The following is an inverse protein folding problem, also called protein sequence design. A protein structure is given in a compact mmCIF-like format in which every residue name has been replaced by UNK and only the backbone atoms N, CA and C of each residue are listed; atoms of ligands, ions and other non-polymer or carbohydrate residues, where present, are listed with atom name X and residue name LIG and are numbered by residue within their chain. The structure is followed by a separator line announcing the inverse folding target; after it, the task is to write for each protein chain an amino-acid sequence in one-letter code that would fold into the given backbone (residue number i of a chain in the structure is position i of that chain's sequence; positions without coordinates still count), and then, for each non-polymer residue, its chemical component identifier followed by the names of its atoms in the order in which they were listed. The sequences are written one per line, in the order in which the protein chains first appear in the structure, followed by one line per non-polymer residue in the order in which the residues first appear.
data_IF_562316151063
#
_entry.id   IF_562316151063
#
_cell.length_a   1.000
_cell.length_b   1.000
_cell.length_c   1.000
_cell.angle_alpha   90.00
_cell.angle_beta   90.00
_cell.angle_gamma   90.00
#
_symmetry.space_group_name_H-M   'P 1'
#
loop_
_entity.id
_entity.type
_entity.pdbx_description
1 polymer ?
#
# COMPACT_ATOMS: atom_id res chain seq x y z
N UNK A 1 -9.48 -4.95 -14.01
CA UNK A 1 -7.89 -4.93 -13.85
C UNK A 1 -7.64 -3.46 -12.58
N UNK A 2 -6.71 -4.28 -12.12
CA UNK A 2 -6.52 -2.99 -11.26
C UNK A 2 -4.79 -3.02 -11.53
N UNK A 3 -4.38 -2.17 -11.81
CA UNK A 3 -2.63 -1.15 -11.70
C UNK A 3 -1.97 -1.08 -10.69
N UNK A 4 -0.53 -1.39 -10.65
CA UNK A 4 0.02 -0.99 -9.38
C UNK A 4 1.29 0.12 -9.77
N UNK A 5 2.05 0.01 -9.18
CA UNK A 5 3.86 -0.02 -9.41
C UNK A 5 4.54 -0.12 -10.33
N UNK A 6 4.37 -1.81 -10.39
CA UNK A 6 4.79 -2.10 -11.54
C UNK A 6 4.38 -1.68 -13.07
N UNK A 7 2.99 -1.24 -13.15
CA UNK A 7 2.79 -1.33 -14.73
C UNK A 7 3.27 0.48 -14.58
N UNK A 8 3.16 1.31 -13.71
CA UNK A 8 3.90 2.79 -13.75
C UNK A 8 5.19 2.62 -13.48
N UNK A 9 6.35 1.46 -13.30
CA UNK A 9 7.29 1.62 -13.71
C UNK A 9 7.69 1.14 -15.18
N UNK A 10 6.67 -0.06 -15.65
CA UNK A 10 7.19 -0.54 -16.56
C UNK A 10 6.43 0.72 -17.53
N UNK A 11 5.78 1.79 -17.46
CA UNK A 11 5.14 2.90 -18.57
C UNK A 11 4.59 2.40 -19.29
N UNK A 12 3.68 1.63 -18.56
CA UNK A 12 2.38 1.19 -19.58
C UNK A 12 1.17 1.73 -18.51
N UNK A 13 1.37 1.75 -17.40
CA UNK A 13 0.20 3.43 -16.85
C UNK A 13 0.53 3.79 -16.13
N UNK A 14 -0.12 4.68 -15.28
CA UNK A 14 -0.32 5.87 -14.64
C UNK A 14 -0.53 5.82 -13.22
N UNK A 15 -0.43 6.86 -12.37
CA UNK A 15 -0.75 6.19 -10.90
C UNK A 15 -2.07 6.27 -10.65
N UNK A 16 -2.83 7.57 -11.56
CA UNK A 16 -4.37 7.20 -11.69
C UNK A 16 -5.37 6.18 -12.06
N UNK A 17 -4.42 5.41 -13.30
CA UNK A 17 -4.95 4.18 -13.72
C UNK A 17 -4.80 2.98 -13.00
N UNK A 18 -4.12 3.56 -11.35
CA UNK A 18 -4.29 2.26 -9.90
C UNK A 18 -5.46 2.64 -9.31
N UNK A 19 -5.96 1.66 -9.90
CA UNK A 19 -7.28 1.38 -8.80
C UNK A 19 -7.72 1.21 -7.77
N UNK A 20 -6.78 -0.18 -6.99
CA UNK A 20 -6.36 -0.66 -5.66
C UNK A 20 -5.37 0.54 -4.57
N UNK A 21 -5.84 0.57 -3.78
CA UNK A 21 -4.86 1.47 -2.73
C UNK A 21 -5.51 0.22 -1.00
N UNK A 22 -4.54 0.43 -0.32
CA UNK A 22 -4.78 -0.21 0.78
C UNK A 22 -4.73 1.09 1.95
N UNK A 23 -5.61 1.19 2.60
CA UNK A 23 -5.91 2.28 3.69
C UNK A 23 -5.05 1.34 5.04
N UNK A 24 -4.30 2.23 5.46
CA UNK A 24 -3.49 1.55 6.72
C UNK A 24 -3.38 2.99 7.34
N UNK A 25 -2.92 3.47 9.14
CA UNK A 25 -2.79 3.99 9.62
C UNK A 25 -1.55 4.36 10.39
N UNK A 26 -1.27 5.45 10.53
CA UNK A 26 0.46 5.45 11.19
C UNK A 26 -0.17 5.15 12.87
N UNK A 27 0.22 4.61 13.01
CA UNK A 27 0.35 3.89 14.96
C UNK A 27 1.49 4.29 15.60
N UNK A 28 2.79 4.28 14.84
CA UNK A 28 4.09 5.07 16.04
C UNK A 28 4.84 5.67 14.89
N UNK A 29 5.23 6.47 15.73
CA UNK A 29 6.84 7.51 15.79
C UNK A 29 7.87 7.48 16.20
N UNK A 30 9.06 7.07 15.74
CA UNK A 30 10.27 6.92 17.04
C UNK A 30 11.30 8.33 16.52
N UNK A 31 10.84 9.40 17.00
CA UNK A 31 11.90 10.39 16.04
C UNK A 31 11.47 10.92 14.92
N UNK A 32 12.62 11.78 14.43
CA UNK A 32 11.64 12.57 13.37
C UNK A 32 11.19 11.59 11.83
N UNK A 33 12.79 11.06 11.76
CA UNK A 33 12.34 10.15 10.35
C UNK A 33 11.92 8.45 10.02
N UNK A 34 11.59 8.27 11.53
CA UNK A 34 10.87 6.93 11.51
C UNK A 34 9.12 7.11 11.47
N UNK A 35 8.91 6.33 10.97
CA UNK A 35 6.90 5.42 11.57
C UNK A 35 6.58 4.13 11.67
N UNK A 36 5.75 4.08 12.05
CA UNK A 36 5.57 2.52 12.11
C UNK A 36 3.44 2.64 11.06
N UNK A 37 3.21 2.12 9.99
CA UNK A 37 2.23 1.65 9.97
C UNK A 37 1.33 0.44 10.18
N UNK A 38 0.14 -0.03 10.11
CA UNK A 38 -0.38 -0.91 10.75
C UNK A 38 -0.87 -2.00 9.74
N UNK A 39 -0.30 -1.49 8.40
CA UNK A 39 -0.02 -2.67 6.97
C UNK A 39 1.54 -3.10 6.93
N UNK A 40 1.58 -4.13 7.85
CA UNK A 40 2.83 -5.19 6.98
C UNK A 40 2.68 -6.17 5.94
N UNK A 41 3.42 -7.13 6.06
CA UNK A 41 3.46 -8.14 4.88
C UNK A 41 2.62 -8.90 4.84
N UNK A 42 1.88 -8.86 5.82
CA UNK A 42 0.42 -9.90 5.80
C UNK A 42 -0.82 -9.13 4.55
N UNK A 43 -0.51 -7.59 5.13
CA UNK A 43 -1.12 -6.71 4.11
C UNK A 43 -1.07 -6.53 2.49
N UNK A 44 0.17 -5.89 2.80
CA UNK A 44 1.02 -5.40 1.19
C UNK A 44 2.10 -6.27 0.75
N UNK A 45 2.22 -7.43 1.23
CA UNK A 45 2.73 -8.53 0.84
C UNK A 45 5.04 -8.06 0.47
N UNK A 46 5.87 -8.79 1.04
CA UNK A 46 6.84 -8.70 0.61
C UNK A 46 7.37 -8.41 -0.59
N UNK A 47 6.71 -8.65 -1.93
CA UNK A 47 7.00 -8.64 -2.74
C UNK A 47 7.53 -6.99 -3.68
N UNK A 48 9.41 -7.34 -3.96
CA UNK A 48 9.82 -6.46 -4.33
C UNK A 48 9.00 -5.20 -5.89
N UNK A 49 8.10 -5.97 -5.82
CA UNK A 49 7.59 -5.77 -7.42
C UNK A 49 8.83 -4.96 -8.70
N UNK A 50 9.78 -6.01 -9.05
CA UNK A 50 10.61 -6.03 -10.06
C UNK A 50 12.06 -5.52 -9.42
N UNK A 51 12.21 -5.01 -8.28
CA UNK A 51 13.13 -3.83 -7.20
C UNK A 51 13.05 -2.76 -7.94
N UNK A 52 11.55 -2.38 -7.26
CA UNK A 52 10.81 -0.72 -6.56
C UNK A 52 11.50 -0.46 -5.22
N UNK A 53 11.77 0.80 -5.53
CA UNK A 53 12.45 0.92 -3.84
C UNK A 53 11.10 1.03 -2.94
N UNK A 54 11.50 0.85 -1.98
CA UNK A 54 10.45 0.40 -0.64
C UNK A 54 9.04 -0.55 -1.57
N UNK A 55 8.24 -0.81 -0.48
CA UNK A 55 7.25 -1.81 -0.47
C UNK A 55 5.49 -0.87 -0.37
N UNK A 56 5.87 0.04 -1.64
CA UNK A 56 4.39 0.43 -1.84
C UNK A 56 4.81 1.97 -2.25
N UNK A 57 3.84 2.84 -2.67
CA UNK A 57 3.71 4.27 -2.47
C UNK A 57 2.55 4.69 -1.82
N UNK A 58 2.87 5.73 -0.67
CA UNK A 58 2.07 6.51 0.32
C UNK A 58 1.67 7.27 -0.73
N UNK A 59 0.49 7.72 -1.14
CA UNK A 59 -0.04 8.85 -2.26
C UNK A 59 -0.19 10.07 -1.19
N UNK A 60 -0.48 10.08 -0.07
CA UNK A 60 -0.75 11.65 0.87
C UNK A 60 1.34 12.03 1.41
N UNK A 61 2.18 11.09 0.94
CA UNK A 61 3.63 11.15 1.32
C UNK A 61 4.21 10.54 0.67
N UNK A 62 4.35 10.93 -0.44
CA UNK A 62 5.34 10.69 -1.55
C UNK A 62 6.47 10.07 -1.66
N UNK A 63 7.01 11.46 -0.94
CA UNK A 63 8.50 10.93 -0.29
C UNK A 63 8.60 10.32 1.06
N UNK A 64 7.73 9.87 1.64
CA UNK A 64 7.67 8.78 2.60
C UNK A 64 7.76 6.97 2.40
N UNK A 65 9.08 6.52 3.06
CA UNK A 65 9.52 5.36 1.98
C UNK A 65 9.23 4.00 3.16
N UNK A 66 8.20 3.10 2.22
CA UNK A 66 8.32 1.82 3.37
C UNK A 66 9.49 0.68 3.22
N UNK A 67 10.52 1.05 4.15
CA UNK A 67 11.90 0.21 3.98
C UNK A 67 12.14 -1.02 4.22
N UNK A 68 11.43 -1.08 4.79
CA UNK A 68 10.63 -2.64 5.57
C UNK A 68 9.51 -3.39 6.04
N UNK A 69 9.53 -4.34 6.08
CA UNK A 69 8.16 -4.92 7.31
C UNK A 69 8.59 -6.00 8.44
N UNK A 70 7.54 -5.79 9.48
CA UNK A 70 6.88 -7.02 10.08
C UNK A 70 5.99 -7.59 9.45
N UNK A 71 4.93 -8.23 10.09
CA UNK A 71 4.29 -9.29 9.78
C UNK A 71 3.14 -8.14 9.83
N UNK A 72 2.90 -7.54 10.56
CA UNK A 72 1.38 -6.49 10.64
C UNK A 72 1.96 -5.07 10.84
N UNK A 73 3.38 -4.82 10.43
CA UNK A 73 3.84 -3.53 10.68
C UNK A 73 4.83 -3.28 9.66
N UNK A 74 4.52 -2.19 8.63
CA UNK A 74 5.23 -1.38 8.14
C UNK A 74 6.44 -0.01 8.85
N UNK A 75 7.54 -0.75 8.65
CA UNK A 75 8.58 0.53 9.17
C UNK A 75 9.10 1.32 7.49
N UNK A 76 8.66 3.29 7.82
CA UNK A 76 8.56 4.16 7.34
C UNK A 76 9.89 4.46 7.81
N UNK A 77 10.41 4.95 6.32
CA UNK A 77 11.75 5.82 6.31
C UNK A 77 11.38 7.34 6.36
N UNK A 78 11.23 8.13 7.00
CA UNK A 78 11.01 9.61 6.65
C UNK A 78 11.96 10.89 6.38
N UNK A 79 13.06 9.81 6.25
CA UNK A 79 14.64 11.05 5.95
C UNK A 79 14.48 12.43 4.93
N UNK A 80 13.37 11.85 4.19
CA UNK A 80 13.57 12.89 2.65
C UNK A 80 12.56 13.62 2.75
N UNK A 81 11.29 13.00 3.70
CA UNK A 81 10.23 13.92 3.80
C UNK A 81 10.18 15.55 4.50
N UNK A 82 9.29 16.09 3.70
CA UNK A 82 9.32 17.63 4.40
C UNK A 82 8.10 17.47 4.68
N UNK A 83 6.83 16.79 4.91
CA UNK A 83 5.61 16.85 5.51
C UNK A 83 5.93 15.15 5.70
N UNK A 84 5.90 15.17 7.50
CA UNK A 84 6.10 13.98 7.93
C UNK A 84 4.47 13.23 8.70
N UNK A 85 3.96 12.55 7.66
CA UNK A 85 2.52 11.57 9.02
C UNK A 85 2.93 11.99 10.35
N UNK A 86 1.57 12.30 10.72
CA UNK A 86 1.47 12.27 12.56
C UNK A 86 0.91 10.94 12.76
N UNK A 87 1.33 10.77 14.21
CA UNK A 87 -0.08 9.00 14.30
C UNK A 87 -1.07 9.29 14.93
N UNK A 88 -1.83 8.77 14.45
CA UNK A 88 -3.43 8.61 13.95
C UNK A 88 -3.73 8.85 12.58
N UNK A 89 -2.84 9.46 11.60
CA UNK A 89 -2.81 9.88 9.89
C UNK A 89 -3.47 8.15 9.55
N UNK A 90 -4.48 8.05 8.56
CA UNK A 90 -5.27 7.28 8.09
C UNK A 90 -3.80 7.71 6.41
N UNK A 91 -3.65 7.20 5.71
CA UNK A 91 -2.77 7.06 4.32
C UNK A 91 -3.07 6.32 3.63
N UNK A 92 -3.21 6.04 2.46
CA UNK A 92 -3.34 5.17 1.29
C UNK A 92 -2.15 4.47 1.03
N UNK A 93 -1.92 3.57 0.58
CA UNK A 93 -0.75 2.78 -0.39
C UNK A 93 -1.12 2.33 -1.64
N UNK A 94 -0.59 2.51 -2.77
CA UNK A 94 -0.27 1.75 -3.79
C UNK A 94 0.64 0.63 -3.74
N UNK A 95 0.32 -0.26 -3.91
CA UNK A 95 1.35 -1.69 -3.79
C UNK A 95 2.01 -1.74 -4.96
N UNK A 96 2.98 -2.09 -4.25
CA UNK A 96 4.09 -2.09 -5.52
C UNK A 96 3.19 -3.67 -6.63
N UNK A 97 2.54 -4.64 -6.40
CA UNK A 97 1.84 -5.67 -7.14
C UNK A 97 1.04 -5.98 -6.45
N UNK A 98 -0.20 -5.51 -7.10
CA UNK A 98 -1.27 -6.05 -6.77
C UNK A 98 -2.57 -7.51 -6.53
N UNK A 99 -1.56 -7.83 -7.62
CA UNK A 99 -1.84 -9.16 -7.46
C UNK A 99 -2.04 -10.07 -6.34
N UNK A 100 -0.87 -10.05 -5.54
CA UNK A 100 -0.84 -10.63 -4.40
C UNK A 100 -1.07 -9.92 -3.25
N UNK A 101 -1.54 -8.76 -3.10
CA UNK A 101 -2.05 -7.85 -2.18
C UNK A 101 -3.54 -8.27 -2.17
N UNK A 102 -4.16 -8.40 -3.64
CA UNK A 102 -5.66 -8.87 -3.45
C UNK A 102 -5.84 -10.29 -2.98
N UNK A 103 -5.03 -10.86 -3.26
CA UNK A 103 -4.91 -12.74 -2.91
C UNK A 103 -4.78 -12.57 -1.23
N UNK A 104 -4.19 -11.76 -0.27
CA UNK A 104 -4.22 -12.15 0.94
C UNK A 104 -5.71 -11.63 1.66
N UNK A 105 -6.96 -10.63 0.90
CA UNK A 105 -8.19 -10.60 1.42
C UNK A 105 -9.15 -11.30 1.05
N UNK A 106 -10.61 -11.16 1.73
CA UNK A 106 -11.60 -12.62 1.34
C UNK A 106 -12.49 -11.07 0.50
N UNK A 107 -12.32 -10.26 0.41
CA UNK A 107 -13.06 -9.26 0.11
C UNK A 107 -12.72 -7.50 -0.47
N UNK A 108 -12.62 -7.10 -1.54
CA UNK A 108 -12.26 -5.02 -1.40
C UNK A 108 -13.57 -4.43 -1.44
N UNK A 109 -13.22 -3.57 -1.03
CA UNK A 109 -14.35 -2.11 -0.63
C UNK A 109 -14.38 -1.35 -1.92
N UNK A 110 -15.40 -1.65 -2.79
CA UNK A 110 -15.22 -0.75 -3.80
C UNK A 110 -16.01 1.00 -3.24
N UNK A 111 -15.04 1.97 -4.13
CA UNK A 111 -15.23 3.28 -3.67
C UNK A 111 -15.71 4.26 -4.92
N UNK A 112 -16.37 5.38 -4.90
CA UNK A 112 -16.47 6.15 -6.08
C UNK A 112 -16.25 7.52 -5.14
N UNK A 113 -15.29 8.30 -5.22
CA UNK A 113 -14.73 9.44 -4.68
C UNK A 113 -14.82 8.66 -2.77
N UNK A 114 -15.60 9.43 -1.93
CA UNK A 114 -15.57 9.63 -0.55
C UNK A 114 -16.83 8.64 -0.55
N UNK A 115 -17.51 7.78 -1.26
CA UNK A 115 -18.38 6.88 -1.02
C UNK A 115 -18.57 5.43 -1.26
N UNK A 116 -19.04 4.56 -0.24
CA UNK A 116 -18.78 3.10 -0.23
C UNK A 116 -19.79 2.66 -1.26
N UNK A 117 -19.70 2.49 -2.50
CA UNK A 117 -20.71 2.21 -3.62
C UNK A 117 -20.97 0.25 -3.68
N UNK A 118 -20.02 -0.20 -2.40
CA UNK A 118 -20.25 -1.94 -2.72
C UNK A 118 -18.91 -2.30 -2.24
N UNK A 119 -18.86 -4.08 -1.80
CA UNK A 119 -17.86 -5.32 -1.79
C UNK A 119 -17.97 -6.04 -2.48
N UNK A 120 -16.70 -6.40 -3.13
CA UNK A 120 -16.67 -7.57 -3.99
C UNK A 120 -15.70 -8.73 -3.37
N UNK A 121 -15.99 -9.70 -3.61
CA UNK A 121 -15.57 -10.98 -3.03
C UNK A 121 -14.65 -11.34 -3.81
N UNK A 122 -13.35 -11.58 -3.34
CA UNK A 122 -12.21 -12.76 -3.87
C UNK A 122 -12.48 -13.58 -4.51
N UNK A 123 -12.96 -13.93 -5.56
CA UNK A 123 -13.79 -15.35 -5.14
C UNK A 123 -12.70 -16.46 -5.74
N UNK A 124 -11.69 -16.24 -6.78
CA UNK A 124 -10.69 -17.25 -6.68
C UNK A 124 -9.46 -17.27 -5.34
N UNK A 125 -9.87 -16.59 -4.15
CA UNK A 125 -8.69 -17.32 -3.54
C UNK A 125 -8.67 -18.45 -2.98
N UNK A 126 -7.63 -18.67 -2.30
CA UNK A 126 -7.72 -20.01 -2.04
C UNK A 126 -7.74 -21.10 -3.19
N UNK A 127 -7.90 -20.38 -4.34
CA UNK A 127 -8.13 -21.86 -5.69
C UNK A 127 -7.03 -21.99 -6.54
N UNK A 128 -5.86 -21.60 -5.65
CA UNK A 128 -4.53 -22.17 -6.80
C UNK A 128 -4.44 -23.65 -6.13
N UNK A 129 -3.70 -24.48 -7.46
CA UNK A 129 -3.91 -25.72 -7.64
C UNK A 129 -2.78 -26.34 -8.39
#
# INVERSE_FOLDING_TARGET
IYNDRMQVAAGVATLDDCALSVYTTVVSRAGPDRGILDAGSKTLTSDPGGGLDGFGLILEHPEARIARFAEEHGMLDLTKCNERPKVGDVVRVVPNHVCVVVNMVDEVVMVRGDEIVGILPVAARGRLR
#
